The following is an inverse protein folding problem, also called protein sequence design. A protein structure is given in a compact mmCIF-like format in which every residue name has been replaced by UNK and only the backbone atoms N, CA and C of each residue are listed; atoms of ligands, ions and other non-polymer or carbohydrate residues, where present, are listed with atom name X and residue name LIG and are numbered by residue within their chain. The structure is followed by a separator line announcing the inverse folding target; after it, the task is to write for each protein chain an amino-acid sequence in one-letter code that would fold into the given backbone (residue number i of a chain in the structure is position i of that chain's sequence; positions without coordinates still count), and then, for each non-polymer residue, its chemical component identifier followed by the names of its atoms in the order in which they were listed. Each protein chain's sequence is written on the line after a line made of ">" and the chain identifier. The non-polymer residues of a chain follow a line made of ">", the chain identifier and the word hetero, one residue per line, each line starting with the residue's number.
data_IF_392278489512
#
_entry.id   IF_392278489512
#
_cell.length_a   1.000
_cell.length_b   1.000
_cell.length_c   1.000
_cell.angle_alpha   90.00
_cell.angle_beta   90.00
_cell.angle_gamma   90.00
#
_symmetry.space_group_name_H-M   'P 1'
#
loop_
_entity.id
_entity.type
_entity.pdbx_description
1 polymer ?
#
# COMPACT_ATOMS: atom_id res chain seq x y z
N UNK A 1 13.42 -13.70 -5.06
CA UNK A 1 13.91 -12.34 -3.77
C UNK A 1 12.68 -11.28 -3.86
N UNK A 2 12.65 -10.81 -2.73
CA UNK A 2 11.89 -9.57 -2.13
C UNK A 2 12.02 -8.41 -2.83
N UNK A 3 11.23 -7.77 -3.58
CA UNK A 3 11.52 -6.66 -4.95
C UNK A 3 10.86 -5.35 -3.71
N UNK A 4 11.36 -4.55 -3.14
CA UNK A 4 10.91 -2.95 -2.66
C UNK A 4 10.98 -1.93 -3.30
N UNK A 5 10.21 -1.33 -3.69
CA UNK A 5 10.08 -0.37 -4.63
C UNK A 5 9.99 1.14 -3.72
N UNK A 6 10.57 1.82 -3.96
CA UNK A 6 10.50 3.29 -3.84
C UNK A 6 9.42 3.95 -4.56
N UNK A 7 8.00 4.24 -4.55
CA UNK A 7 6.85 4.77 -5.31
C UNK A 7 6.81 6.35 -5.34
N UNK A 8 7.24 6.60 -6.56
CA UNK A 8 6.98 8.21 -7.03
C UNK A 8 5.82 8.46 -6.13
N UNK A 9 6.09 10.09 -5.98
CA UNK A 9 4.79 10.57 -5.44
C UNK A 9 3.53 10.70 -6.12
N UNK A 10 3.24 10.63 -7.21
CA UNK A 10 2.59 10.57 -7.91
C UNK A 10 2.20 9.26 -8.67
N UNK A 11 2.94 8.27 -8.24
CA UNK A 11 2.26 6.82 -8.98
C UNK A 11 1.23 6.66 -7.78
N UNK A 12 -0.09 5.92 -8.53
CA UNK A 12 -1.18 5.70 -8.43
C UNK A 12 -1.00 4.43 -8.06
N UNK A 13 -1.91 3.69 -6.83
CA UNK A 13 -2.06 2.64 -5.96
C UNK A 13 -2.75 1.45 -6.74
N UNK A 14 -3.30 1.60 -8.44
CA UNK A 14 -4.19 0.83 -8.85
C UNK A 14 -4.02 -0.77 -8.89
N UNK A 15 -2.52 -0.87 -8.76
CA UNK A 15 -2.05 -2.42 -8.96
C UNK A 15 -1.76 -2.87 -7.53
N UNK A 16 -1.99 -2.08 -6.24
CA UNK A 16 -1.54 -2.38 -5.33
C UNK A 16 -2.70 -2.63 -4.23
N UNK A 17 -2.34 -2.68 -2.94
CA UNK A 17 -3.76 -3.56 -1.98
C UNK A 17 -2.54 -2.40 -0.86
N UNK A 18 -3.65 -1.88 0.23
CA UNK A 18 -2.86 -1.89 1.43
C UNK A 18 -2.70 -2.75 2.87
N UNK A 19 -1.28 -2.99 2.87
CA UNK A 19 -0.85 -4.32 4.07
C UNK A 19 -1.43 -4.55 5.16
N UNK A 20 -1.55 -3.51 5.85
CA UNK A 20 -2.28 -3.18 6.92
C UNK A 20 -3.68 -3.33 6.74
N UNK A 21 -4.22 -3.59 5.90
CA UNK A 21 -6.03 -4.18 5.25
C UNK A 21 -6.12 -5.47 5.61
N UNK A 22 -4.97 -5.56 4.10
CA UNK A 22 -4.99 -7.41 3.85
C UNK A 22 -4.59 -8.30 4.79
N UNK A 23 -3.75 -7.97 5.27
CA UNK A 23 -3.06 -9.18 6.55
C UNK A 23 -4.26 -9.27 7.91
N UNK A 24 -5.71 -8.56 8.01
CA UNK A 24 -6.47 -8.64 8.74
C UNK A 24 -7.25 -9.19 8.33
N UNK A 25 -7.68 -9.27 6.79
CA UNK A 25 -9.00 -9.72 6.10
C UNK A 25 -8.15 -11.28 5.75
N UNK A 26 -6.77 -11.45 6.09
CA UNK A 26 -6.12 -12.73 5.91
C UNK A 26 -6.00 -13.71 7.32
N UNK A 27 -5.85 -12.84 8.21
CA UNK A 27 -5.75 -13.61 9.36
C UNK A 27 -4.54 -13.62 9.64
N UNK A 28 -3.41 -12.82 8.78
CA UNK A 28 -2.12 -13.04 9.37
C UNK A 28 -1.41 -12.10 10.07
N UNK A 29 0.35 -12.60 10.58
CA UNK A 29 1.07 -11.08 11.37
C UNK A 29 1.05 -10.25 10.07
N UNK A 30 1.00 -9.29 10.19
CA UNK A 30 1.62 -8.09 9.91
C UNK A 30 2.62 -7.87 8.84
N UNK A 31 3.52 -8.95 9.50
CA UNK A 31 5.15 -9.28 8.78
C UNK A 31 5.12 -10.28 7.40
N UNK A 32 4.19 -10.96 7.88
CA UNK A 32 4.25 -12.51 7.06
C UNK A 32 4.45 -12.02 5.57
N UNK A 33 4.35 -11.51 4.82
CA UNK A 33 4.62 -11.11 3.41
C UNK A 33 6.00 -10.52 3.65
N UNK A 34 6.73 -11.22 4.65
CA UNK A 34 8.26 -10.74 4.36
C UNK A 34 8.80 -12.14 3.90
N UNK A 35 8.07 -13.26 4.16
CA UNK A 35 8.51 -14.61 4.39
C UNK A 35 8.02 -15.09 2.95
N UNK A 36 7.60 -14.74 2.25
CA UNK A 36 6.75 -15.02 0.46
C UNK A 36 7.80 -14.94 -0.26
N UNK A 37 7.88 -15.83 -1.08
CA UNK A 37 8.88 -16.21 -2.18
C UNK A 37 8.26 -14.82 -3.17
N UNK A 38 9.00 -13.97 -3.86
CA UNK A 38 8.77 -13.38 -5.27
C UNK A 38 7.66 -12.34 -4.52
N UNK A 39 7.81 -11.46 -3.59
CA UNK A 39 6.85 -11.00 -2.98
C UNK A 39 7.51 -9.16 -3.79
N UNK A 40 6.32 -8.58 -4.20
CA UNK A 40 6.55 -7.14 -4.81
C UNK A 40 5.77 -6.16 -3.42
N UNK A 41 6.42 -5.17 -3.03
CA UNK A 41 6.13 -4.00 -2.30
C UNK A 41 6.40 -2.58 -2.60
N UNK A 42 5.51 -1.88 -2.75
CA UNK A 42 5.59 -0.17 -2.85
C UNK A 42 5.22 0.25 -1.23
N UNK A 43 6.42 1.38 -1.16
CA UNK A 43 6.66 2.33 -0.53
C UNK A 43 6.73 3.87 -0.68
N UNK A 44 5.66 4.93 -0.36
CA UNK A 44 6.15 6.14 -0.72
C UNK A 44 7.64 6.43 0.39
N UNK A 45 8.18 7.17 -0.30
CA UNK A 45 9.61 7.70 0.13
C UNK A 45 9.64 8.54 1.47
N UNK A 46 10.05 8.38 2.70
CA UNK A 46 9.96 8.31 4.10
C UNK A 46 8.85 7.77 4.98
N UNK A 47 8.15 7.06 3.97
CA UNK A 47 7.22 6.25 4.84
C UNK A 47 7.15 4.88 5.31
N UNK A 48 6.40 4.26 6.34
CA UNK A 48 6.88 3.13 7.07
C UNK A 48 5.34 2.50 6.50
N UNK A 49 4.71 3.01 5.22
CA UNK A 49 3.30 2.52 5.10
C UNK A 49 3.50 0.95 3.64
N UNK A 50 3.37 0.01 3.93
CA UNK A 50 3.82 -1.08 2.94
C UNK A 50 2.25 -1.32 1.91
N UNK A 51 2.52 -1.17 0.53
CA UNK A 51 1.33 -1.40 -0.40
C UNK A 51 2.20 -2.91 -0.56
N UNK A 52 1.23 -4.01 -0.79
CA UNK A 52 1.42 -5.24 -1.97
C UNK A 52 1.22 -5.22 -3.11
N UNK A 53 1.84 -5.59 -4.31
CA UNK A 53 1.47 -5.49 -5.07
C UNK A 53 0.54 -6.67 -5.78
N UNK A 54 -0.75 -6.35 -6.40
CA UNK A 54 -1.53 -7.35 -6.69
C UNK A 54 -1.33 -8.62 -6.78
N UNK A 55 -0.72 -8.80 -8.02
CA UNK A 55 0.12 -9.90 -8.38
C UNK A 55 1.22 -10.98 -7.92
N UNK A 56 1.60 -10.48 -6.62
CA UNK A 56 2.18 -11.62 -5.64
C UNK A 56 1.46 -12.03 -4.59
N UNK A 57 0.18 -12.26 -4.75
CA UNK A 57 -0.53 -12.62 -3.66
C UNK A 57 -0.94 -14.17 -4.11
N UNK A 58 -0.61 -14.91 -2.96
CA UNK A 58 -0.97 -16.43 -3.18
C UNK A 58 -2.46 -16.71 -3.23
N UNK A 59 -2.13 -17.65 -3.61
CA UNK A 59 -3.71 -18.12 -4.20
C UNK A 59 -4.55 -18.20 -3.01
N UNK A 60 -3.88 -18.76 -1.72
CA UNK A 60 -4.82 -19.16 -0.91
C UNK A 60 -5.16 -17.90 0.08
N UNK A 61 -5.00 -17.07 -0.36
CA UNK A 61 -5.03 -15.60 -0.30
C UNK A 61 -5.79 -14.42 -1.02
N UNK A 62 -6.45 -15.03 -1.88
CA UNK A 62 -7.14 -15.04 -2.63
C UNK A 62 -8.67 -14.05 -2.42
N UNK A 63 -9.06 -14.44 -1.25
CA UNK A 63 -10.80 -14.46 -0.56
C UNK A 63 -10.65 -12.92 -0.29
N UNK A 64 -9.55 -12.98 0.68
CA UNK A 64 -8.68 -11.58 1.32
C UNK A 64 -8.16 -10.58 0.42
N UNK A 65 -7.56 -10.68 -0.62
CA UNK A 65 -7.74 -9.56 -1.14
C UNK A 65 -8.91 -8.98 -2.07
N UNK A 66 -9.93 -9.66 -2.27
CA UNK A 66 -11.09 -9.69 -2.75
C UNK A 66 -11.95 -8.37 -1.96
N UNK A 67 -11.65 -8.40 -0.94
CA UNK A 67 -12.33 -7.67 0.68
C UNK A 67 -11.25 -6.54 0.82
N UNK A 68 -10.19 -6.21 0.07
CA UNK A 68 -9.59 -5.21 0.42
C UNK A 68 -10.03 -4.23 -0.62
N UNK A 69 -9.95 -2.76 -0.15
CA UNK A 69 -10.45 -1.17 -0.72
C UNK A 69 -9.57 -1.19 -2.36
N UNK A 70 -10.35 -0.63 -3.09
CA UNK A 70 -9.71 -0.34 -3.99
C UNK A 70 -9.38 0.91 -4.21
N UNK A 71 -7.64 1.05 -4.51
CA UNK A 71 -6.80 2.31 -4.72
C UNK A 71 -6.54 3.03 -5.80
N UNK A 72 -7.28 2.41 -6.79
CA UNK A 72 -7.85 3.10 -8.18
C UNK A 72 -7.17 4.96 -8.46
N UNK A 73 -6.52 5.76 -8.55
CA UNK A 73 -6.42 6.69 -9.19
C UNK A 73 -5.96 7.46 -7.76
N UNK A 74 -6.19 6.40 -6.75
CA UNK A 74 -5.23 7.22 -5.36
C UNK A 74 -3.87 7.24 -5.17
N UNK A 75 -3.10 8.16 -4.09
CA UNK A 75 -1.77 8.45 -3.64
C UNK A 75 -1.91 7.83 -2.08
N UNK A 76 -0.88 7.86 -1.89
CA UNK A 76 -0.85 8.51 0.07
C UNK A 76 -1.11 10.32 0.31
N UNK A 77 -2.14 10.23 1.21
CA UNK A 77 -1.99 11.42 1.41
C UNK A 77 -0.98 12.42 2.08
N UNK A 78 0.08 11.49 2.96
CA UNK A 78 1.46 12.13 3.22
C UNK A 78 2.07 12.57 1.84
N UNK A 79 2.00 11.69 0.73
CA UNK A 79 2.99 11.55 -0.54
C UNK A 79 2.53 12.54 -1.68
N UNK A 80 1.14 12.75 -1.35
CA UNK A 80 0.32 14.34 -2.13
C UNK A 80 0.81 15.42 -1.76
N UNK A 81 0.54 15.80 -0.60
CA UNK A 81 1.36 16.92 0.52
C UNK A 81 2.86 17.26 0.44
N UNK A 82 3.74 15.99 0.20
CA UNK A 82 5.18 16.45 -0.03
C UNK A 82 4.99 16.50 -1.67
N UNK A 83 4.35 16.40 -2.71
CA UNK A 83 4.44 16.82 -4.13
C UNK A 83 3.78 17.84 -4.13
N UNK A 84 3.31 18.12 -3.57
CA UNK A 84 2.46 19.31 -3.90
C UNK A 84 2.89 20.60 -3.37
N UNK A 85 3.70 20.31 -2.53
CA UNK A 85 3.75 21.45 -1.26
C UNK A 85 2.31 21.82 -0.04
N UNK A 86 1.67 21.24 -0.11
CA UNK A 86 0.61 21.74 0.80
C UNK A 86 0.97 20.76 1.89
N UNK A 87 0.63 22.22 2.58
CA UNK A 87 0.24 21.64 4.12
C UNK A 87 -0.79 20.74 4.36
N UNK A 88 -0.24 19.50 5.08
CA UNK A 88 -0.94 18.65 5.58
C UNK A 88 -2.05 19.11 6.42
N UNK A 89 -2.58 20.05 6.97
CA UNK A 89 -3.79 20.63 7.82
C UNK A 89 -4.35 21.21 7.08
N UNK A 90 -4.41 21.14 5.62
CA UNK A 90 -5.77 21.27 4.59
C UNK A 90 -6.44 19.90 4.20
N UNK A 91 -5.64 18.99 4.51
CA UNK A 91 -6.94 17.80 4.26
C UNK A 91 -7.20 17.02 5.33
N UNK A 92 -7.34 18.14 6.86
CA UNK A 92 -8.34 17.70 7.87
C UNK A 92 -9.40 18.66 7.70
N UNK A 93 -10.51 17.86 7.74
CA UNK A 93 -11.54 18.47 7.38
C UNK A 93 -12.55 19.42 8.35
N UNK A 94 -11.92 19.79 9.37
CA UNK A 94 -12.49 20.52 10.84
C UNK A 94 -11.57 21.68 10.81
N UNK A 95 -10.07 22.11 9.85
CA UNK A 95 -9.24 23.26 9.32
C UNK A 95 -9.78 23.95 8.77
#
# INVERSE_FOLDING_TARGET
>A
MMKSLILPPNEFLDHYILNAEFHRFAGISKNAYKFWKNVEIGRYQGTRIVFLHRNCILEKHQQALRQCSGLNGFVLASAFCSFTGLAPSHLVEKN
#
